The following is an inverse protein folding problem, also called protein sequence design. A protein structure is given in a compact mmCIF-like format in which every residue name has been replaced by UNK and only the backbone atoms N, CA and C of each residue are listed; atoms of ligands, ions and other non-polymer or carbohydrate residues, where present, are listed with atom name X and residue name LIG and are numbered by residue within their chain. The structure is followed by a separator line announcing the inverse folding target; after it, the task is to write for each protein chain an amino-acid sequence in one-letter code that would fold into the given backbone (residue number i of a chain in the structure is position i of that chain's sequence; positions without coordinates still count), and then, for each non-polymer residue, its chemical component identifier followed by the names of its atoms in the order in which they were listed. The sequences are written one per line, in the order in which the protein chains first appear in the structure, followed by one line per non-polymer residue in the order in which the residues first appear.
data_IF_054919602906
#
_entry.id   IF_054919602906
#
_cell.length_a   1.000
_cell.length_b   1.000
_cell.length_c   1.000
_cell.angle_alpha   90.00
_cell.angle_beta   90.00
_cell.angle_gamma   90.00
#
_symmetry.space_group_name_H-M   'P 1'
#
loop_
_entity.id
_entity.type
_entity.pdbx_description
1 polymer ?
#
# COMPACT_ATOMS: atom_id res chain seq x y z
N UNK A 1 9.62 -6.86 2.89
CA UNK A 1 8.68 -6.64 1.19
C UNK A 1 9.75 -5.41 0.86
N UNK A 2 10.15 -5.27 -0.39
CA UNK A 2 10.50 -4.39 -1.36
C UNK A 2 10.10 -3.70 -2.47
N UNK A 3 9.56 -2.54 -2.61
CA UNK A 3 8.98 -1.92 -3.75
C UNK A 3 9.70 -1.23 -4.44
N UNK A 4 9.76 -0.99 -5.92
CA UNK A 4 10.41 0.08 -6.91
C UNK A 4 9.50 0.04 -7.84
N UNK A 5 9.71 1.59 -7.66
CA UNK A 5 9.17 2.19 -8.96
C UNK A 5 9.85 3.06 -9.89
N UNK A 6 10.37 2.64 -10.76
CA UNK A 6 11.39 2.89 -11.85
C UNK A 6 10.28 3.85 -12.63
N UNK A 7 11.41 5.65 -13.27
CA UNK A 7 11.08 6.60 -13.75
C UNK A 7 12.00 6.67 -15.02
N UNK A 8 11.08 7.18 -16.04
CA UNK A 8 11.62 7.17 -17.76
C UNK A 8 11.69 8.79 -17.84
N UNK A 9 12.75 9.17 -18.75
CA UNK A 9 12.13 10.40 -19.34
C UNK A 9 11.17 10.64 -20.36
N UNK A 10 10.36 9.82 -21.01
CA UNK A 10 9.43 9.92 -21.99
C UNK A 10 7.81 9.15 -20.92
N UNK A 11 6.67 9.40 -21.73
CA UNK A 11 5.18 8.92 -21.25
C UNK A 11 5.00 7.76 -21.41
N UNK A 12 6.05 6.89 -22.80
CA UNK A 12 6.27 5.80 -22.90
C UNK A 12 6.60 4.78 -22.02
N UNK A 13 7.06 5.14 -21.20
CA UNK A 13 8.08 4.36 -19.99
C UNK A 13 9.01 3.37 -20.67
N UNK A 14 9.73 3.94 -21.52
CA UNK A 14 10.50 3.43 -22.35
C UNK A 14 11.87 3.60 -22.33
N UNK A 15 13.37 2.96 -22.57
CA UNK A 15 14.47 3.32 -22.40
C UNK A 15 15.01 3.20 -21.41
N UNK A 16 16.11 4.21 -20.90
CA UNK A 16 16.79 4.21 -19.97
C UNK A 16 15.82 4.83 -18.82
N UNK A 17 16.34 3.87 -17.36
CA UNK A 17 15.90 4.70 -16.41
C UNK A 17 16.56 5.54 -16.04
N UNK A 18 15.93 6.84 -15.51
CA UNK A 18 16.61 8.13 -14.81
C UNK A 18 16.39 8.30 -14.10
N UNK A 19 15.54 7.33 -12.80
CA UNK A 19 15.38 7.08 -11.15
C UNK A 19 14.82 6.30 -10.94
N UNK A 20 14.85 5.89 -9.95
CA UNK A 20 14.36 4.90 -9.33
C UNK A 20 13.95 5.44 -7.69
N UNK A 21 12.67 5.53 -7.23
CA UNK A 21 12.65 5.10 -6.01
C UNK A 21 12.36 3.54 -5.26
N UNK A 22 12.99 3.43 -4.16
CA UNK A 22 12.62 1.90 -3.75
C UNK A 22 11.97 2.60 -2.20
N UNK A 23 10.88 1.50 -1.93
CA UNK A 23 10.71 1.35 -0.24
C UNK A 23 11.21 0.05 0.05
N UNK A 24 12.01 0.16 1.39
CA UNK A 24 12.61 -1.14 1.21
C UNK A 24 11.57 -1.31 2.72
N UNK A 25 10.50 -2.56 3.13
CA UNK A 25 10.32 -2.62 4.59
C UNK A 25 10.76 -3.94 5.32
N UNK A 26 11.83 -3.85 5.81
CA UNK A 26 12.14 -5.28 6.75
C UNK A 26 11.33 -5.35 7.40
N UNK A 27 10.96 -6.65 7.56
CA UNK A 27 10.15 -7.25 8.97
C UNK A 27 8.62 -7.12 8.43
N UNK A 28 8.07 -6.56 7.29
CA UNK A 28 6.67 -6.37 7.33
C UNK A 28 6.34 -7.62 6.95
N UNK A 29 5.27 -8.18 7.89
CA UNK A 29 4.61 -9.14 8.38
C UNK A 29 2.72 -9.15 7.83
N UNK A 30 2.83 -10.05 7.31
CA UNK A 30 1.32 -10.41 7.40
C UNK A 30 1.11 -12.33 7.74
N UNK A 31 -0.03 -11.95 8.83
CA UNK A 31 -0.66 -12.92 9.56
C UNK A 31 -2.04 -13.14 8.96
N UNK A 32 -2.12 -14.61 9.14
CA UNK A 32 -3.98 -14.91 9.24
C UNK A 32 -3.90 -15.46 10.69
N UNK A 33 -4.49 -14.16 11.61
CA UNK A 33 -4.58 -14.42 12.89
C UNK A 33 -5.52 -15.50 13.40
N UNK A 34 -6.18 -16.24 12.81
CA UNK A 34 -7.35 -17.44 12.52
C UNK A 34 -8.77 -17.22 12.08
N UNK A 35 -9.45 -17.93 11.97
CA UNK A 35 -11.08 -17.90 11.91
C UNK A 35 -11.72 -17.39 12.59
N UNK A 36 -13.08 -16.89 13.06
CA UNK A 36 -13.76 -15.94 13.52
C UNK A 36 -14.91 -15.90 12.76
N UNK A 37 -16.22 -16.03 13.98
CA UNK A 37 -17.36 -15.53 13.61
C UNK A 37 -17.93 -14.32 14.20
N UNK A 38 -18.29 -13.84 12.72
CA UNK A 38 -19.20 -12.38 12.59
C UNK A 38 -20.03 -11.99 11.78
N UNK A 39 -20.61 -10.87 12.31
CA UNK A 39 -21.81 -10.55 10.83
C UNK A 39 -20.57 -9.65 10.35
N UNK A 40 -20.85 -10.17 8.69
CA UNK A 40 -20.79 -9.76 7.56
C UNK A 40 -21.75 -8.68 6.67
N UNK A 41 -21.58 -7.48 6.09
CA UNK A 41 -22.19 -6.66 5.20
C UNK A 41 -21.92 -6.75 3.68
N UNK A 42 -22.61 -7.44 3.23
CA UNK A 42 -21.57 -7.91 1.81
C UNK A 42 -22.41 -6.69 0.46
N UNK A 43 -23.29 -5.66 1.34
CA UNK A 43 -23.39 -4.91 0.53
C UNK A 43 -23.96 -3.74 0.86
N UNK A 44 -23.78 -2.24 0.65
CA UNK A 44 -23.48 -1.20 1.67
C UNK A 44 -25.78 -1.35 1.95
N UNK A 45 -26.25 -0.82 3.17
CA UNK A 45 -27.34 -0.77 3.59
C UNK A 45 -28.25 -1.95 3.81
N UNK A 46 -27.16 -3.54 3.76
CA UNK A 46 -28.01 -4.81 3.82
C UNK A 46 -27.75 -5.22 5.48
N UNK A 47 -28.61 -6.02 6.25
CA UNK A 47 -27.80 -6.40 7.42
C UNK A 47 -26.81 -7.47 7.33
N UNK A 48 -26.26 -7.18 8.30
CA UNK A 48 -25.09 -8.33 8.49
C UNK A 48 -25.43 -9.41 8.67
N UNK A 49 -24.99 -10.59 7.98
CA UNK A 49 -24.90 -11.79 7.70
C UNK A 49 -23.99 -13.21 8.62
N UNK A 50 -24.48 -13.16 9.56
CA UNK A 50 -23.72 -13.86 10.77
C UNK A 50 -22.46 -15.12 9.42
N UNK A 51 -21.43 -15.14 9.79
CA UNK A 51 -20.44 -15.80 8.80
C UNK A 51 -19.26 -15.96 9.68
N UNK A 52 -18.44 -16.88 9.02
CA UNK A 52 -17.48 -17.19 9.03
C UNK A 52 -16.33 -17.05 8.27
N UNK A 53 -14.88 -16.06 8.79
CA UNK A 53 -14.14 -15.87 7.60
C UNK A 53 -12.47 -15.88 8.60
N UNK A 54 -11.66 -15.61 8.00
CA UNK A 54 -10.00 -15.54 8.32
C UNK A 54 -9.65 -14.16 8.70
N UNK A 55 -9.74 -13.91 9.86
CA UNK A 55 -8.96 -12.53 9.84
C UNK A 55 -7.51 -12.56 9.85
N UNK A 56 -7.05 -11.38 9.34
CA UNK A 56 -5.91 -11.17 9.03
C UNK A 56 -5.13 -10.05 9.58
N UNK A 57 -3.81 -9.69 9.74
CA UNK A 57 -3.43 -8.82 10.65
C UNK A 57 -2.27 -8.66 9.48
N UNK A 58 -1.88 -7.15 9.68
CA UNK A 58 -0.72 -6.41 7.95
C UNK A 58 0.11 -6.04 8.98
N UNK A 59 1.26 -5.96 9.00
CA UNK A 59 2.01 -4.81 10.31
C UNK A 59 3.39 -4.61 9.02
N UNK A 60 3.25 -2.93 9.29
CA UNK A 60 4.48 -2.16 8.81
C UNK A 60 5.37 -1.62 9.45
N UNK A 61 6.40 -2.32 10.12
CA UNK A 61 7.05 -1.65 10.79
C UNK A 61 7.87 -0.37 9.98
N UNK A 62 8.60 0.37 11.17
CA UNK A 62 9.54 1.64 10.45
C UNK A 62 10.44 1.42 9.36
N UNK A 63 10.09 2.34 8.33
CA UNK A 63 10.79 2.15 6.80
C UNK A 63 11.63 3.36 6.52
N UNK A 64 12.29 3.30 5.36
CA UNK A 64 12.40 4.78 4.85
C UNK A 64 12.42 4.64 3.09
N UNK A 65 11.74 5.89 2.67
CA UNK A 65 12.08 5.79 1.09
C UNK A 65 13.24 6.29 0.36
N UNK A 66 13.65 5.51 -0.14
CA UNK A 66 15.07 6.05 -1.05
C UNK A 66 14.84 6.53 -2.75
N UNK A 67 15.47 7.39 -3.32
CA UNK A 67 15.34 7.73 -4.81
C UNK A 67 16.92 8.15 -5.11
N UNK A 68 17.32 7.34 -6.53
CA UNK A 68 18.30 7.05 -6.78
C UNK A 68 18.18 7.75 -8.08
N UNK A 69 18.75 7.94 -9.37
CA UNK A 69 19.38 8.09 -10.39
C UNK A 69 20.27 9.20 -10.81
N UNK A 70 20.37 8.82 -12.38
CA UNK A 70 21.42 10.07 -12.72
C UNK A 70 20.61 11.20 -12.87
N UNK A 71 19.18 11.71 -13.00
CA UNK A 71 18.54 12.69 -12.98
C UNK A 71 17.58 13.34 -11.54
N UNK A 72 18.58 12.66 -10.76
CA UNK A 72 17.79 13.15 -9.20
C UNK A 72 18.64 13.82 -8.40
N UNK A 73 18.28 15.09 -8.49
CA UNK A 73 19.09 16.01 -7.33
C UNK A 73 18.27 16.07 -5.45
N UNK A 74 19.23 16.32 -4.29
CA UNK A 74 18.78 15.81 -3.22
C UNK A 74 19.38 17.42 -2.76
N UNK A 75 17.87 18.33 -2.29
CA UNK A 75 18.09 19.34 -1.64
C UNK A 75 17.13 20.03 -1.07
N UNK A 76 17.56 21.05 0.24
CA UNK A 76 16.61 21.55 0.79
C UNK A 76 15.42 22.42 0.32
N UNK A 77 14.28 22.20 -0.21
CA UNK A 77 13.47 23.16 -0.38
C UNK A 77 12.32 23.78 0.48
N UNK A 78 11.76 24.65 0.47
CA UNK A 78 11.31 25.01 1.35
C UNK A 78 11.11 24.54 3.13
N UNK A 79 12.44 24.50 3.45
CA UNK A 79 13.07 23.69 4.84
C UNK A 79 12.90 22.53 4.94
N UNK A 80 12.20 21.95 3.88
CA UNK A 80 11.99 20.38 4.11
C UNK A 80 12.89 19.35 2.82
N UNK A 81 13.84 18.89 3.45
CA UNK A 81 14.84 17.81 2.59
C UNK A 81 13.73 17.03 1.13
N UNK A 82 14.15 17.14 0.06
CA UNK A 82 13.21 16.41 -1.01
C UNK A 82 14.67 15.95 -2.31
N UNK A 83 14.10 14.61 -2.85
CA UNK A 83 14.35 14.18 -4.09
C UNK A 83 13.86 15.19 -4.92
N UNK A 84 14.48 15.45 -5.92
CA UNK A 84 13.85 16.07 -7.24
C UNK A 84 14.07 15.35 -8.60
N UNK A 85 13.34 14.64 -9.14
CA UNK A 85 13.44 14.10 -10.46
C UNK A 85 13.26 15.16 -11.40
N UNK A 86 14.52 15.59 -12.33
CA UNK A 86 14.09 16.18 -13.41
C UNK A 86 13.96 15.09 -14.72
N UNK A 87 12.60 15.80 -15.30
CA UNK A 87 12.72 14.81 -16.52
C UNK A 87 12.62 15.46 -17.81
N UNK A 88 13.77 16.43 -17.78
CA UNK A 88 14.03 17.43 -18.79
C UNK A 88 12.60 18.69 -19.20
N UNK A 89 13.28 19.46 -19.65
CA UNK A 89 12.55 20.89 -19.94
C UNK A 89 12.53 21.60 -18.62
N UNK A 90 10.97 22.35 -18.54
CA UNK A 90 10.41 22.45 -17.34
C UNK A 90 10.19 22.17 -16.29
N UNK A 91 9.78 20.30 -16.68
CA UNK A 91 8.91 19.45 -15.66
C UNK A 91 9.78 18.92 -14.82
N UNK A 92 9.53 18.14 -13.72
CA UNK A 92 9.96 17.84 -12.77
C UNK A 92 9.09 17.26 -11.75
N UNK A 93 9.39 16.35 -10.54
CA UNK A 93 8.44 16.19 -9.51
C UNK A 93 9.72 16.12 -8.20
N UNK A 94 8.76 16.68 -7.21
CA UNK A 94 9.55 16.54 -5.60
C UNK A 94 8.79 15.52 -5.17
N UNK A 95 9.54 14.57 -4.15
CA UNK A 95 9.38 13.68 -3.37
C UNK A 95 9.75 14.09 -1.78
N UNK A 96 9.26 14.25 -0.76
CA UNK A 96 9.51 14.88 0.18
C UNK A 96 10.69 13.29 1.10
N UNK A 97 11.42 13.89 1.56
CA UNK A 97 12.26 13.02 2.82
C UNK A 97 11.34 12.67 3.92
N UNK A 98 10.97 12.03 4.10
CA UNK A 98 10.19 11.66 5.63
C UNK A 98 11.07 11.67 6.61
N UNK A 99 12.33 10.97 5.92
CA UNK A 99 13.31 10.27 6.92
C UNK A 99 13.09 9.00 7.53
N UNK A 100 12.49 8.96 8.74
CA UNK A 100 11.77 7.60 8.90
C UNK A 100 10.25 7.84 8.92
N UNK A 101 9.63 6.99 7.81
CA UNK A 101 8.36 6.43 8.07
C UNK A 101 8.26 5.90 9.65
N UNK A 102 6.90 6.05 10.17
CA UNK A 102 6.87 5.15 11.48
C UNK A 102 6.36 4.21 11.32
N UNK A 103 6.53 2.88 12.32
CA UNK A 103 5.49 2.23 12.19
C UNK A 103 4.02 2.22 12.16
N UNK A 104 3.44 1.53 11.34
CA UNK A 104 2.04 2.14 10.90
C UNK A 104 1.53 0.28 12.06
N UNK A 105 0.47 0.92 12.64
CA UNK A 105 -0.42 0.18 13.41
C UNK A 105 -1.02 -1.31 12.58
N UNK A 106 -1.37 -2.51 13.34
CA UNK A 106 -1.70 -3.63 12.44
C UNK A 106 -3.08 -3.28 11.45
N UNK A 107 -2.87 -3.36 10.60
CA UNK A 107 -4.22 -2.97 10.01
C UNK A 107 -4.97 -4.45 9.75
N UNK A 108 -6.18 -4.53 10.05
CA UNK A 108 -6.70 -5.73 10.32
C UNK A 108 -7.70 -5.92 9.13
N UNK A 109 -7.68 -7.15 8.50
CA UNK A 109 -8.90 -7.37 7.04
C UNK A 109 -9.19 -8.69 7.61
N UNK A 110 -10.35 -8.67 6.91
CA UNK A 110 -10.54 -10.38 6.61
C UNK A 110 -11.05 -11.20 5.29
N UNK A 111 -10.78 -12.27 5.01
CA UNK A 111 -10.93 -12.94 3.60
C UNK A 111 -12.20 -13.84 3.92
N UNK A 112 -13.11 -14.36 3.31
CA UNK A 112 -13.68 -15.41 3.66
C UNK A 112 -14.30 -15.95 1.69
N UNK A 113 -14.25 -17.43 1.82
CA UNK A 113 -14.72 -17.86 0.91
C UNK A 113 -16.33 -18.35 0.75
N UNK A 114 -17.00 -18.15 0.32
CA UNK A 114 -18.63 -18.52 0.47
C UNK A 114 -19.51 -18.49 -1.11
N UNK A 115 -20.18 -19.72 -1.47
CA UNK A 115 -20.84 -19.31 -2.84
C UNK A 115 -19.87 -19.39 -4.19
N UNK A 116 -18.45 -19.76 -3.92
CA UNK A 116 -17.53 -19.73 -5.07
C UNK A 116 -16.89 -18.55 -5.15
N UNK A 117 -17.32 -17.68 -4.38
CA UNK A 117 -16.46 -16.24 -4.44
C UNK A 117 -15.58 -16.53 -2.84
N UNK A 118 -14.15 -14.88 -3.66
CA UNK A 118 -13.36 -14.94 -2.18
C UNK A 118 -14.18 -13.43 -2.15
N UNK A 119 -13.84 -13.08 -0.80
CA UNK A 119 -14.49 -12.14 -0.30
C UNK A 119 -12.82 -11.40 0.16
N UNK A 120 -13.01 -9.96 0.35
CA UNK A 120 -12.25 -9.37 0.83
C UNK A 120 -12.44 -8.34 2.08
N UNK A 121 -12.96 -8.19 3.02
CA UNK A 121 -13.55 -7.22 4.04
C UNK A 121 -12.40 -6.87 5.07
N UNK A 122 -13.11 -5.19 5.07
CA UNK A 122 -12.79 -4.23 6.35
C UNK A 122 -13.54 -4.89 7.41
N UNK A 123 -13.21 -4.08 8.71
CA UNK A 123 -13.58 -4.17 9.87
C UNK A 123 -14.59 -2.80 9.92
N UNK A 124 -15.73 -3.04 10.09
CA UNK A 124 -16.81 -1.82 10.41
C UNK A 124 -17.54 -1.79 11.90
N UNK A 125 -16.56 -0.93 12.76
CA UNK A 125 -17.15 -1.05 14.10
C UNK A 125 -17.18 -2.64 14.39
N UNK A 126 -18.53 -2.89 14.67
CA UNK A 126 -18.82 -4.87 15.20
C UNK A 126 -18.84 -6.11 13.87
N UNK A 127 -19.24 -5.39 12.41
CA UNK A 127 -18.76 -6.00 11.92
C UNK A 127 -18.24 -5.80 10.90
N UNK A 128 -18.07 -6.86 8.98
CA UNK A 128 -17.16 -6.63 8.40
C UNK A 128 -18.13 -6.44 7.43
N UNK A 129 -17.19 -5.17 6.71
CA UNK A 129 -18.08 -5.08 5.11
C UNK A 129 -17.22 -5.27 4.20
N UNK A 130 -17.72 -5.93 2.96
CA UNK A 130 -17.04 -6.43 1.65
C UNK A 130 -17.10 -5.14 0.73
N UNK A 131 -15.45 -5.23 0.67
CA UNK A 131 -14.76 -4.09 0.09
C UNK A 131 -14.47 -4.66 -1.69
N UNK A 132 -14.31 -6.12 -1.85
CA UNK A 132 -14.25 -6.27 -2.82
C UNK A 132 -14.38 -8.30 -3.15
N UNK A 133 -14.83 -8.02 -4.38
CA UNK A 133 -15.01 -9.51 -4.42
C UNK A 133 -14.27 -10.09 -5.63
N UNK A 134 -13.93 -11.34 -5.67
CA UNK A 134 -13.39 -11.95 -6.71
C UNK A 134 -14.25 -13.68 -7.07
N UNK A 135 -15.26 -13.52 -8.38
CA UNK A 135 -15.58 -15.02 -8.64
C UNK A 135 -14.76 -15.13 -9.82
N UNK A 136 -14.88 -16.41 -9.80
CA UNK A 136 -14.47 -17.45 -11.12
C UNK A 136 -15.61 -17.12 -12.43
#
# INVERSE_FOLDING_TARGET
MSTRTDYYANPGCTGAIIATKSVNVPGMQVEITGSTNGGVVFSEGAAAVPSTYDAVSATMPAHRITVTGTAVTYALVHNQWMWHIDFGGDSGTLIVDQYIIPAQQPESRAFMINGGKLYIMSPAGSVHTVDRVYAR
#
